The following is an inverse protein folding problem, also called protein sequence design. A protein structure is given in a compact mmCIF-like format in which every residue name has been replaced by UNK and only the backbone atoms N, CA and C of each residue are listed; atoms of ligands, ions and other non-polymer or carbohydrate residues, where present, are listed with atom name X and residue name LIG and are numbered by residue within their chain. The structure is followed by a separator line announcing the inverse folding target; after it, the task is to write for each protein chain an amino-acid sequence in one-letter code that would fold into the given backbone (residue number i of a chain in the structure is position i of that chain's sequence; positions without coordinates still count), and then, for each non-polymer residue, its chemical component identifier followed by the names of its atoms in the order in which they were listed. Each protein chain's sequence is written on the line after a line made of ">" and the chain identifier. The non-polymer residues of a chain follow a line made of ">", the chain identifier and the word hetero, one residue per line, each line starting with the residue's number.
data_IF_455320459898
#
_entry.id   IF_455320459898
#
_cell.length_a   1.000
_cell.length_b   1.000
_cell.length_c   1.000
_cell.angle_alpha   90.00
_cell.angle_beta   90.00
_cell.angle_gamma   90.00
#
_symmetry.space_group_name_H-M   'P 1'
#
loop_
_entity.id
_entity.type
_entity.pdbx_description
1 polymer ?
#
# COMPACT_ATOMS: atom_id res chain seq x y z
N UNK A 1 27.22 0.14 -7.24
CA UNK A 1 26.20 -0.87 -7.25
C UNK A 1 25.58 -1.13 -5.60
N UNK A 2 24.77 -0.44 -5.59
CA UNK A 2 24.36 0.00 -3.94
C UNK A 2 23.37 -1.09 -4.03
N UNK A 3 23.95 -2.41 -2.82
CA UNK A 3 22.98 -3.03 -1.93
C UNK A 3 21.66 -2.46 -0.77
N UNK A 4 20.68 -2.44 -1.88
CA UNK A 4 19.56 -2.00 -0.83
C UNK A 4 18.72 -2.97 -0.51
N UNK A 5 19.31 -3.92 0.63
CA UNK A 5 18.45 -5.04 1.10
C UNK A 5 18.35 -3.91 2.46
N UNK A 6 17.38 -3.25 2.99
CA UNK A 6 16.75 -2.87 3.55
C UNK A 6 16.06 -3.83 4.36
N UNK A 7 15.73 -3.27 5.90
CA UNK A 7 15.64 -4.67 6.83
C UNK A 7 14.61 -6.21 6.54
N UNK A 8 15.03 -7.10 7.01
CA UNK A 8 13.96 -8.14 6.52
C UNK A 8 12.55 -7.58 7.07
N UNK A 9 11.57 -8.18 6.31
CA UNK A 9 10.08 -8.08 6.88
C UNK A 9 10.09 -9.43 8.20
N UNK A 10 9.30 -8.92 9.26
CA UNK A 10 9.35 -9.76 10.31
C UNK A 10 8.08 -10.44 10.23
N UNK A 11 7.32 -11.14 10.73
CA UNK A 11 6.39 -11.92 10.97
C UNK A 11 5.14 -10.67 11.42
N UNK A 12 5.62 -10.18 12.24
CA UNK A 12 4.52 -9.13 13.45
C UNK A 12 4.05 -8.09 11.66
N UNK A 13 5.31 -7.26 11.39
CA UNK A 13 5.31 -6.45 10.64
C UNK A 13 4.22 -7.04 9.13
N UNK A 14 4.31 -8.27 9.04
CA UNK A 14 3.26 -8.74 8.19
C UNK A 14 1.89 -8.90 8.55
N UNK A 15 1.59 -9.17 10.35
CA UNK A 15 0.34 -9.30 10.39
C UNK A 15 0.19 -7.45 10.76
N UNK A 16 0.58 -6.73 10.98
CA UNK A 16 0.29 -5.41 10.94
C UNK A 16 0.28 -4.63 10.08
N UNK A 17 0.90 -5.21 8.38
CA UNK A 17 0.24 -4.81 6.86
C UNK A 17 -0.89 -5.26 6.74
N UNK A 18 -1.18 -6.34 6.97
CA UNK A 18 -2.48 -7.34 6.77
C UNK A 18 -3.57 -6.09 6.85
N UNK A 19 -3.40 -5.99 8.43
CA UNK A 19 -4.52 -5.23 9.27
C UNK A 19 -5.06 -3.78 8.96
N UNK A 20 -3.71 -3.15 8.44
CA UNK A 20 -3.72 -2.01 7.74
C UNK A 20 -4.78 -1.75 6.48
N UNK A 21 -4.25 -2.78 5.83
CA UNK A 21 -5.19 -3.46 4.61
C UNK A 21 -6.61 -3.46 4.41
N UNK A 22 -7.18 -4.26 5.36
CA UNK A 22 -7.95 -4.51 6.03
C UNK A 22 -9.21 -3.04 6.90
N UNK A 23 -8.40 -2.09 7.02
CA UNK A 23 -8.31 -0.95 7.51
C UNK A 23 -8.97 -0.03 6.76
N UNK A 24 -8.82 -0.45 5.43
CA UNK A 24 -9.10 0.85 4.18
C UNK A 24 -7.65 1.97 4.46
N UNK A 25 -6.61 1.38 5.08
CA UNK A 25 -5.64 2.86 5.06
C UNK A 25 -4.74 2.61 3.62
N UNK A 26 -4.51 3.93 3.10
CA UNK A 26 -4.14 3.71 2.00
C UNK A 26 -2.79 3.36 1.52
N UNK A 27 -2.13 3.10 0.86
CA UNK A 27 -0.72 2.14 0.84
C UNK A 27 0.14 3.18 1.21
N UNK A 28 0.13 4.72 0.58
CA UNK A 28 1.15 5.94 0.95
C UNK A 28 1.19 5.90 3.03
N UNK A 29 0.21 5.75 3.60
CA UNK A 29 -0.33 5.76 5.32
C UNK A 29 0.36 4.26 5.24
N UNK A 30 0.64 3.36 5.07
CA UNK A 30 0.77 2.08 5.01
C UNK A 30 2.29 2.00 5.47
N UNK A 31 2.95 2.16 4.22
CA UNK A 31 4.78 2.70 4.16
C UNK A 31 4.95 3.40 5.00
N UNK A 32 4.13 5.08 5.50
CA UNK A 32 5.21 5.06 6.28
C UNK A 32 4.91 5.17 7.73
N UNK A 33 3.32 4.72 8.10
CA UNK A 33 3.71 3.88 9.27
C UNK A 33 4.64 2.55 9.86
N UNK A 34 5.01 1.69 8.77
CA UNK A 34 6.06 0.70 8.16
C UNK A 34 7.51 0.90 8.37
N UNK A 35 7.75 2.46 7.74
CA UNK A 35 8.84 3.07 7.63
C UNK A 35 8.96 2.38 5.91
N UNK A 36 8.82 2.03 5.36
CA UNK A 36 8.94 1.13 4.15
C UNK A 36 8.65 2.14 2.87
N UNK A 37 9.49 2.20 2.12
CA UNK A 37 8.80 2.24 0.83
C UNK A 37 7.65 1.84 0.29
N UNK A 38 6.89 2.65 -0.72
CA UNK A 38 5.69 2.43 -1.53
C UNK A 38 6.68 1.07 -2.03
N UNK A 39 7.02 0.51 -3.05
CA UNK A 39 7.70 -0.21 -3.44
C UNK A 39 8.09 -1.41 -3.16
N UNK A 40 8.59 -1.45 -1.82
CA UNK A 40 8.57 -2.64 -0.68
C UNK A 40 7.24 -3.14 -0.06
N UNK A 41 6.38 -2.06 0.44
CA UNK A 41 4.98 -2.49 0.80
C UNK A 41 4.70 -3.06 -0.49
N UNK A 42 4.29 -2.96 -2.27
CA UNK A 42 4.05 -3.18 -3.38
C UNK A 42 4.11 -4.64 -2.92
N UNK A 43 5.85 -4.80 -3.32
CA UNK A 43 6.31 -6.14 -3.08
C UNK A 43 5.54 -6.79 -2.20
N UNK A 44 5.51 -6.97 -0.79
CA UNK A 44 5.44 -7.44 -0.05
C UNK A 44 3.60 -8.06 0.01
N UNK A 45 2.84 -6.69 -0.34
CA UNK A 45 1.90 -7.57 -0.67
C UNK A 45 1.09 -8.72 -1.84
N UNK A 46 2.10 -8.10 -3.07
CA UNK A 46 2.28 -9.61 -4.06
C UNK A 46 2.65 -10.92 -3.01
N UNK A 47 4.09 -10.88 -2.86
CA UNK A 47 4.13 -11.60 -1.96
C UNK A 47 3.56 -12.93 -1.08
N UNK A 48 2.69 -12.03 -0.10
CA UNK A 48 1.72 -12.73 1.07
C UNK A 48 0.66 -12.99 0.12
N UNK A 49 0.44 -12.39 -0.77
CA UNK A 49 -1.12 -12.85 -1.47
C UNK A 49 -0.94 -14.23 -2.09
N UNK A 50 0.87 -14.01 -2.92
CA UNK A 50 1.26 -15.66 -3.55
C UNK A 50 1.37 -16.58 -2.40
N UNK A 51 1.20 -16.28 -1.22
CA UNK A 51 1.53 -17.52 -0.32
C UNK A 51 0.39 -17.45 0.49
N UNK A 52 -0.68 -17.42 0.03
CA UNK A 52 -1.90 -17.50 0.56
C UNK A 52 -2.22 -16.93 2.19
N UNK A 53 -1.18 -16.24 2.22
CA UNK A 53 -1.48 -15.29 4.06
C UNK A 53 -2.72 -13.92 3.85
N UNK A 54 -2.52 -12.99 2.56
CA UNK A 54 -3.37 -12.25 2.38
C UNK A 54 -4.74 -12.75 1.08
N UNK A 55 -5.72 -12.81 1.76
CA UNK A 55 -6.43 -13.07 1.05
C UNK A 55 -7.79 -11.70 0.49
N UNK A 56 -7.87 -11.16 -1.00
CA UNK A 56 -8.29 -10.49 -1.76
C UNK A 56 -9.58 -10.79 -2.30
N UNK A 57 -10.85 -10.34 -1.48
CA UNK A 57 -12.29 -10.56 -1.56
C UNK A 57 -13.07 -10.15 -3.06
N UNK A 58 -12.05 -9.17 -3.35
CA UNK A 58 -12.96 -9.00 -5.09
C UNK A 58 -11.13 -9.01 -5.92
N UNK A 59 -11.37 -9.76 -7.26
CA UNK A 59 -9.90 -9.61 -8.28
C UNK A 59 -9.57 -8.45 -9.02
N UNK A 60 -10.05 -7.55 -8.69
CA UNK A 60 -9.71 -5.50 -9.11
C UNK A 60 -8.85 -5.14 -8.00
N UNK A 61 -9.07 -5.51 -6.81
CA UNK A 61 -8.52 -5.10 -5.39
C UNK A 61 -7.09 -4.53 -5.39
N UNK A 62 -6.45 -5.62 -5.94
CA UNK A 62 -4.77 -5.66 -6.28
C UNK A 62 -4.35 -4.47 -6.64
N UNK A 63 -4.94 -4.51 -8.37
CA UNK A 63 -4.93 -3.82 -9.27
C UNK A 63 -5.40 -1.93 -8.90
N UNK A 64 -6.21 -1.54 -8.19
CA UNK A 64 -7.17 -1.29 -7.56
C UNK A 64 -6.35 -0.49 -6.48
N UNK A 65 -6.10 -1.04 -5.18
CA UNK A 65 -4.74 -0.47 -4.66
C UNK A 65 -3.69 -0.21 -4.75
N UNK A 66 -3.26 -0.61 -6.26
CA UNK A 66 -1.90 -0.03 -6.92
C UNK A 66 -1.94 1.35 -7.91
N UNK A 67 -3.71 1.34 -8.01
CA UNK A 67 -3.46 2.37 -9.23
C UNK A 67 -4.14 3.78 -8.73
N UNK A 68 -4.99 3.57 -7.23
CA UNK A 68 -5.59 4.95 -6.67
C UNK A 68 -4.85 6.20 -6.93
N UNK A 69 -3.59 6.08 -7.09
CA UNK A 69 -2.71 7.10 -6.82
C UNK A 69 -3.30 8.11 -8.43
N UNK A 70 -4.06 7.59 -9.62
CA UNK A 70 -4.27 9.07 -10.65
C UNK A 70 -5.43 9.50 -10.43
N UNK A 71 -6.27 9.35 -8.88
CA UNK A 71 -7.48 10.14 -9.22
C UNK A 71 -7.90 11.44 -7.90
N UNK A 72 -6.70 10.95 -7.37
CA UNK A 72 -6.99 11.84 -5.73
C UNK A 72 -5.51 13.03 -6.04
N UNK A 73 -5.21 13.41 -7.07
CA UNK A 73 -4.92 14.77 -7.66
C UNK A 73 -5.44 15.40 -8.44
N UNK A 74 -6.37 15.86 -8.42
CA UNK A 74 -7.59 16.91 -9.23
C UNK A 74 -8.81 17.14 -8.65
N UNK A 75 -9.23 17.98 -7.95
CA UNK A 75 -9.60 19.10 -8.75
C UNK A 75 -9.34 20.12 -7.69
N UNK A 76 -8.78 21.44 -8.05
CA UNK A 76 -7.99 22.74 -7.50
C UNK A 76 -9.46 23.38 -7.06
N UNK A 77 -9.18 24.28 -5.57
CA UNK A 77 -10.22 25.42 -5.43
C UNK A 77 -10.10 26.25 -6.94
N UNK A 78 -11.82 26.62 -7.09
CA UNK A 78 -12.19 27.33 -7.31
C UNK A 78 -13.55 27.34 -6.95
N UNK A 79 -14.37 28.67 -6.53
CA UNK A 79 -14.75 29.76 -6.77
C UNK A 79 -14.79 30.39 -5.74
N UNK A 80 -14.42 32.06 -5.42
CA UNK A 80 -14.75 32.75 -4.22
C UNK A 80 -14.74 34.08 -5.43
N UNK A 81 -15.85 34.59 -6.13
CA UNK A 81 -16.23 35.40 -6.40
C UNK A 81 -17.91 36.10 -7.34
N UNK A 82 -18.45 36.27 -5.74
CA UNK A 82 -18.97 37.48 -5.95
C UNK A 82 -20.39 37.62 -5.23
#
# INVERSE_FOLDING_TARGET
>A
MSSRSGTPWSSHEDDDLIVNLESQCCLEEVALLHQRTLSAVRSRIVMLYELGKLCLIAPGTLDELINRRSQQTGSKRDDQSR
#
